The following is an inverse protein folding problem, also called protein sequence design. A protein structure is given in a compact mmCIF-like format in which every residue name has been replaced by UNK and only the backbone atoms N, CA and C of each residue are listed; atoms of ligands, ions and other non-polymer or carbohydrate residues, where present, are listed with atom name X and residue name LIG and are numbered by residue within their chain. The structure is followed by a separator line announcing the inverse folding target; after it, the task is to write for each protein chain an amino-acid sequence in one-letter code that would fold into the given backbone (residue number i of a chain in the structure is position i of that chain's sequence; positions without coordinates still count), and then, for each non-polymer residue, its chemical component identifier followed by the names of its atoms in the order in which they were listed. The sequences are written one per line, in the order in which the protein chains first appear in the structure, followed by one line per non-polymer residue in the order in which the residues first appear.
data_IF_270382827189
#
_entry.id   IF_270382827189
#
_cell.length_a   1.000
_cell.length_b   1.000
_cell.length_c   1.000
_cell.angle_alpha   90.00
_cell.angle_beta   90.00
_cell.angle_gamma   90.00
#
_symmetry.space_group_name_H-M   'P 1'
#
loop_
_entity.id
_entity.type
_entity.pdbx_description
1 polymer ?
#
# COMPACT_ATOMS: atom_id res chain seq x y z
N UNK A 1 -21.10 -24.87 -4.43
CA UNK A 1 -19.66 -24.92 -5.47
C UNK A 1 -19.03 -23.66 -5.41
N UNK A 2 -17.78 -23.51 -5.69
CA UNK A 2 -16.63 -22.81 -5.79
C UNK A 2 -16.66 -22.30 -7.63
N UNK A 3 -17.29 -21.16 -7.41
CA UNK A 3 -17.94 -20.74 -8.91
C UNK A 3 -16.33 -20.57 -9.57
N UNK A 4 -16.25 -20.43 -11.07
CA UNK A 4 -15.23 -20.33 -11.52
C UNK A 4 -14.36 -19.18 -11.29
N UNK A 5 -12.56 -19.38 -11.57
CA UNK A 5 -11.76 -18.59 -10.60
C UNK A 5 -10.60 -18.02 -11.83
N UNK A 6 -10.53 -16.83 -11.94
CA UNK A 6 -9.65 -16.94 -12.52
C UNK A 6 -8.19 -16.54 -11.74
N UNK A 7 -6.61 -17.03 -12.23
CA UNK A 7 -6.39 -16.70 -11.20
C UNK A 7 -4.72 -16.82 -11.78
N UNK A 8 -3.67 -16.33 -11.20
CA UNK A 8 -2.12 -15.97 -11.64
C UNK A 8 -1.41 -16.34 -10.47
N UNK A 9 -0.34 -16.91 -10.91
CA UNK A 9 0.80 -17.72 -10.02
C UNK A 9 2.12 -16.93 -10.51
N UNK A 10 2.48 -16.47 -9.27
CA UNK A 10 4.44 -16.69 -9.26
C UNK A 10 5.32 -17.45 -8.97
N UNK A 11 6.54 -17.35 -9.46
CA UNK A 11 7.01 -19.15 -9.18
C UNK A 11 8.25 -18.33 -8.28
N UNK A 12 8.87 -18.50 -7.23
CA UNK A 12 10.11 -17.73 -6.86
C UNK A 12 11.18 -18.69 -6.20
N UNK A 13 12.61 -19.33 -6.79
CA UNK A 13 13.04 -20.31 -6.62
C UNK A 13 13.49 -20.26 -5.30
N UNK A 14 14.18 -21.15 -4.15
CA UNK A 14 14.73 -21.48 -3.01
C UNK A 14 15.85 -21.63 -3.03
N UNK A 15 16.36 -22.18 -2.30
CA UNK A 15 17.53 -22.98 -2.09
C UNK A 15 17.40 -24.29 -2.23
N UNK A 16 16.69 -24.93 -1.52
CA UNK A 16 15.68 -26.12 -1.86
C UNK A 16 14.11 -26.43 -2.35
N UNK A 17 13.58 -26.35 -4.08
CA UNK A 17 12.85 -26.19 -4.56
C UNK A 17 12.23 -25.23 -4.75
N UNK A 18 10.88 -24.34 -4.79
CA UNK A 18 10.79 -23.04 -5.18
C UNK A 18 8.97 -22.39 -3.75
N UNK A 19 8.77 -21.48 -4.33
CA UNK A 19 8.01 -20.82 -3.45
C UNK A 19 6.92 -20.56 -4.78
N UNK A 20 5.54 -20.41 -4.74
CA UNK A 20 4.15 -20.62 -5.37
C UNK A 20 3.86 -19.71 -4.87
N UNK A 21 3.61 -18.55 -5.29
CA UNK A 21 2.45 -17.13 -4.70
C UNK A 21 1.45 -17.58 -5.79
N UNK A 22 0.01 -18.05 -5.60
CA UNK A 22 -1.05 -17.70 -5.77
C UNK A 22 -2.26 -16.68 -5.87
N UNK A 23 -2.19 -15.83 -6.60
CA UNK A 23 -3.55 -14.77 -6.57
C UNK A 23 -4.79 -15.66 -7.70
N UNK A 24 -5.91 -15.37 -6.95
CA UNK A 24 -7.35 -15.96 -7.21
C UNK A 24 -8.11 -14.95 -7.03
N UNK A 25 -9.09 -14.64 -7.86
CA UNK A 25 -10.27 -13.55 -7.67
C UNK A 25 -11.64 -14.84 -8.92
N UNK A 26 -12.81 -14.22 -7.79
CA UNK A 26 -14.00 -15.00 -8.43
C UNK A 26 -14.37 -14.71 -10.20
N UNK A 27 -14.22 -15.10 -11.00
CA UNK A 27 -14.62 -14.74 -12.15
C UNK A 27 -15.76 -13.88 -12.57
N UNK A 28 -16.88 -13.72 -11.67
CA UNK A 28 -17.89 -13.21 -11.19
C UNK A 28 -18.31 -12.07 -10.73
N UNK A 29 -16.76 -11.74 -9.54
CA UNK A 29 -17.00 -10.69 -9.43
C UNK A 29 -15.73 -9.57 -10.08
N UNK A 30 -15.02 -10.33 -10.65
CA UNK A 30 -13.74 -9.93 -11.70
C UNK A 30 -14.96 -9.12 -12.96
N UNK A 31 -15.80 -10.04 -13.37
CA UNK A 31 -16.66 -9.57 -14.73
C UNK A 31 -17.13 -8.21 -14.25
N UNK A 32 -18.17 -8.05 -12.99
CA UNK A 32 -18.82 -6.79 -12.83
C UNK A 32 -18.08 -5.82 -12.23
N UNK A 33 -16.71 -5.82 -11.83
CA UNK A 33 -16.22 -4.78 -11.75
C UNK A 33 -15.50 -3.74 -13.30
N UNK A 34 -14.83 -5.12 -14.01
CA UNK A 34 -14.67 -4.77 -15.46
C UNK A 34 -15.48 -4.02 -16.14
N UNK A 35 -16.76 -4.46 -16.07
CA UNK A 35 -18.00 -3.88 -16.87
C UNK A 35 -17.93 -1.90 -16.97
N UNK A 36 -17.71 -1.91 -15.57
CA UNK A 36 -18.16 -0.27 -15.10
C UNK A 36 -16.34 -0.04 -16.07
N UNK A 37 -15.80 -0.33 -16.30
CA UNK A 37 -15.00 0.59 -17.24
C UNK A 37 -14.41 0.01 -18.51
N UNK A 38 -15.98 -0.27 -19.45
CA UNK A 38 -16.09 -0.75 -20.38
C UNK A 38 -16.57 0.98 -21.33
N UNK A 39 -15.61 1.15 -22.64
CA UNK A 39 -15.21 0.39 -23.60
C UNK A 39 -13.78 0.43 -23.06
N UNK A 40 -12.97 0.95 -22.29
CA UNK A 40 -11.78 1.23 -21.93
C UNK A 40 -10.75 -0.58 -22.47
N UNK A 41 -9.85 -0.34 -22.98
CA UNK A 41 -9.27 -1.57 -23.51
C UNK A 41 -8.11 -1.94 -22.07
N UNK A 42 -8.70 -2.47 -21.47
CA UNK A 42 -8.18 -2.97 -19.95
C UNK A 42 -6.53 -4.43 -20.75
N UNK A 43 -5.64 -3.68 -20.12
CA UNK A 43 -4.17 -4.78 -20.08
C UNK A 43 -4.22 -5.80 -19.31
N UNK A 44 -4.29 -5.43 -18.22
CA UNK A 44 -4.43 -6.07 -16.49
C UNK A 44 -4.76 -5.87 -15.52
N UNK A 45 -5.11 -6.59 -14.90
CA UNK A 45 -5.98 -6.81 -13.49
C UNK A 45 -5.02 -7.19 -12.37
N UNK A 46 -4.49 -5.88 -11.54
CA UNK A 46 -3.85 -5.84 -10.55
C UNK A 46 -4.51 -5.89 -8.97
N UNK A 47 -3.40 -6.69 -8.23
CA UNK A 47 -3.92 -6.14 -6.91
C UNK A 47 -3.37 -5.17 -5.82
N UNK A 48 -4.88 -4.67 -5.58
CA UNK A 48 -4.17 -3.35 -4.52
C UNK A 48 -3.03 -3.06 -3.90
N UNK A 49 -2.45 -3.83 -3.20
CA UNK A 49 -1.28 -3.77 -2.57
C UNK A 49 -0.49 -3.95 -3.65
N UNK A 50 -0.59 -4.92 -4.74
CA UNK A 50 0.98 -4.36 -5.64
C UNK A 50 1.34 -3.55 -6.25
N UNK A 51 -0.17 -2.77 -6.30
CA UNK A 51 -0.12 -1.13 -6.77
C UNK A 51 0.21 -0.45 -5.58
N UNK A 52 -0.11 -0.14 -4.28
CA UNK A 52 0.36 0.20 -3.24
C UNK A 52 1.89 0.44 -3.13
N UNK A 53 2.47 -1.07 -3.55
CA UNK A 53 3.65 -1.35 -2.70
C UNK A 53 4.39 -0.43 -3.88
N UNK A 54 4.07 -0.68 -5.36
CA UNK A 54 4.89 0.11 -6.05
C UNK A 54 4.34 2.13 -6.24
N UNK A 55 3.77 2.43 -5.61
CA UNK A 55 3.50 3.42 -5.58
C UNK A 55 4.38 3.97 -4.25
N UNK A 56 4.67 3.17 -2.86
CA UNK A 56 5.49 3.44 -2.16
C UNK A 56 7.05 3.49 -2.18
N UNK A 57 7.80 2.14 -3.05
CA UNK A 57 8.92 2.67 -3.37
C UNK A 57 9.05 3.37 -4.64
N UNK A 58 8.15 3.74 -5.31
CA UNK A 58 8.00 4.99 -6.27
C UNK A 58 8.54 6.01 -5.98
N UNK A 59 8.12 6.63 -4.75
CA UNK A 59 8.08 8.10 -3.92
C UNK A 59 9.12 8.24 -3.39
N UNK A 60 9.86 6.84 -2.86
CA UNK A 60 10.45 6.72 -1.84
C UNK A 60 12.25 6.38 -2.66
N UNK A 61 11.79 6.18 -3.78
CA UNK A 61 13.12 5.91 -4.57
C UNK A 61 13.62 4.70 -4.37
N UNK A 62 13.45 3.81 -3.32
CA UNK A 62 14.04 2.37 -3.18
C UNK A 62 13.05 1.86 -2.45
N UNK A 63 13.19 0.58 -2.73
CA UNK A 63 12.44 -0.47 -2.15
C UNK A 63 12.98 -1.18 -0.71
N UNK A 64 12.83 -0.36 0.47
CA UNK A 64 13.29 -0.92 1.70
C UNK A 64 12.72 -1.65 2.53
N UNK A 65 13.60 -2.75 2.93
CA UNK A 65 13.17 -3.95 3.45
C UNK A 65 12.98 -3.87 5.25
N UNK A 66 12.36 -4.74 5.36
CA UNK A 66 11.79 -4.86 7.62
C UNK A 66 10.79 -3.27 7.12
N UNK A 67 9.79 -3.15 6.63
CA UNK A 67 9.31 -2.05 6.53
C UNK A 67 8.01 -2.16 6.39
N UNK A 68 6.94 -1.25 7.21
CA UNK A 68 5.69 -1.58 7.18
C UNK A 68 4.86 -0.62 6.11
N UNK A 69 4.21 -0.81 5.08
CA UNK A 69 3.23 0.37 4.72
C UNK A 69 2.15 0.36 5.02
N UNK A 70 1.38 1.49 5.35
CA UNK A 70 -0.06 1.72 6.29
C UNK A 70 -0.49 2.54 4.88
N UNK A 71 -1.82 2.20 4.53
CA UNK A 71 -2.58 2.62 3.54
C UNK A 71 -3.88 3.10 3.98
N UNK A 72 -4.63 4.10 3.66
CA UNK A 72 -5.87 4.14 4.09
C UNK A 72 -6.94 5.51 2.95
N UNK A 73 -8.01 4.77 2.38
CA UNK A 73 -9.02 5.23 2.32
C UNK A 73 -10.22 4.94 2.70
N UNK A 74 -11.29 5.44 1.62
CA UNK A 74 -12.87 5.56 2.69
C UNK A 74 -13.31 4.41 2.15
N UNK A 75 -12.90 3.48 1.70
CA UNK A 75 -13.10 2.05 1.35
C UNK A 75 -12.25 1.09 2.99
N UNK A 76 -11.35 1.25 3.66
CA UNK A 76 -10.60 1.13 4.66
C UNK A 76 -9.07 1.32 4.64
N UNK A 77 -8.52 0.44 5.14
CA UNK A 77 -7.06 0.53 5.77
C UNK A 77 -6.31 -0.80 5.25
N UNK A 78 -5.24 -0.57 4.50
CA UNK A 78 -3.97 -1.69 4.38
C UNK A 78 -2.52 -1.85 4.93
N UNK A 79 -2.41 -2.93 5.30
CA UNK A 79 -0.98 -2.87 6.02
C UNK A 79 -0.18 -3.77 4.89
N UNK A 80 1.24 -3.52 4.31
CA UNK A 80 1.57 -4.53 3.29
C UNK A 80 3.22 -4.08 4.26
N UNK A 81 3.65 -5.18 4.10
CA UNK A 81 5.31 -5.71 4.28
C UNK A 81 5.86 -6.83 3.50
N UNK A 82 7.28 -6.09 2.70
CA UNK A 82 7.80 -7.05 2.23
C UNK A 82 9.13 -7.50 2.97
N UNK A 83 9.57 -8.87 2.96
CA UNK A 83 10.22 -9.25 3.94
C UNK A 83 10.66 -10.95 3.22
N UNK A 84 12.39 -10.85 3.02
CA UNK A 84 12.94 -12.00 2.53
C UNK A 84 12.10 -12.40 0.91
N UNK A 85 11.39 -11.88 -0.17
CA UNK A 85 10.60 -11.80 -0.67
C UNK A 85 8.97 -12.15 -0.16
N UNK A 86 8.41 -12.44 0.60
CA UNK A 86 7.13 -12.73 1.25
C UNK A 86 6.87 -11.39 1.10
N UNK A 87 5.26 -11.44 1.12
CA UNK A 87 4.48 -10.44 1.54
C UNK A 87 3.89 -10.57 2.27
N UNK A 88 3.75 -10.08 3.40
CA UNK A 88 2.53 -10.15 4.67
C UNK A 88 1.16 -8.71 4.51
N UNK A 89 0.06 -9.41 3.87
CA UNK A 89 -0.31 -8.09 4.09
C UNK A 89 -2.05 -8.46 5.07
N UNK A 90 -2.21 -7.65 5.59
CA UNK A 90 -3.74 -7.42 5.96
C UNK A 90 -4.56 -5.97 5.91
N UNK A 91 -5.72 -6.65 5.53
CA UNK A 91 -7.03 -5.40 5.61
C UNK A 91 -7.84 -5.16 6.48
N UNK A 92 -8.18 -4.24 6.98
CA UNK A 92 -9.50 -3.94 7.82
C UNK A 92 -10.31 -2.69 7.38
N UNK A 93 -11.42 -2.73 7.70
CA UNK A 93 -12.15 -1.44 7.78
C UNK A 93 -12.50 -0.53 8.79
N UNK A 94 -11.70 -0.93 9.42
CA UNK A 94 -11.20 0.47 11.03
C UNK A 94 -9.86 0.80 10.93
N UNK A 95 -9.59 1.62 11.90
CA UNK A 95 -8.79 2.52 11.86
C UNK A 95 -7.70 1.89 11.62
N UNK A 96 -6.46 2.58 11.35
CA UNK A 96 -5.01 2.51 11.19
C UNK A 96 -4.00 2.17 12.20
N UNK A 97 -4.28 2.31 13.25
CA UNK A 97 -3.88 1.94 14.77
C UNK A 97 -3.93 0.67 15.04
N UNK A 98 -5.47 0.11 14.69
CA UNK A 98 -6.16 -0.74 15.02
C UNK A 98 -5.66 -2.13 14.01
N UNK A 99 -5.60 -1.70 12.97
CA UNK A 99 -4.60 -2.71 11.76
C UNK A 99 -3.21 -2.76 12.24
N UNK A 100 -2.38 -1.70 12.87
CA UNK A 100 -1.16 -1.95 12.62
C UNK A 100 -1.12 -2.74 14.31
N UNK A 101 -1.88 -3.19 15.53
CA UNK A 101 -1.88 -3.90 16.54
C UNK A 101 -2.16 -5.08 15.88
N UNK A 102 -3.11 -5.21 14.89
CA UNK A 102 -3.59 -6.58 14.71
C UNK A 102 -2.49 -7.31 13.05
N UNK A 103 -1.93 -6.51 12.54
CA UNK A 103 -0.83 -6.52 11.74
C UNK A 103 0.29 -7.06 12.93
N UNK A 104 1.27 -6.40 13.85
CA UNK A 104 2.33 -7.16 15.09
C UNK A 104 1.80 -8.13 15.46
N UNK A 105 0.63 -8.50 16.05
CA UNK A 105 0.20 -9.57 16.95
C UNK A 105 0.14 -10.79 15.63
N UNK A 106 0.16 -10.43 14.27
CA UNK A 106 -0.11 -11.60 13.62
C UNK A 106 1.35 -11.92 12.78
N UNK A 107 2.02 -10.94 12.63
CA UNK A 107 3.43 -11.13 12.01
C UNK A 107 4.53 -10.85 13.37
N UNK A 108 4.88 -11.02 13.96
CA UNK A 108 5.31 -10.89 15.12
C UNK A 108 7.09 -10.37 14.94
N UNK A 109 7.22 -10.07 13.81
CA UNK A 109 8.61 -9.61 13.46
C UNK A 109 9.13 -8.57 13.27
N UNK A 110 10.09 -8.45 13.62
CA UNK A 110 10.86 -6.80 13.71
C UNK A 110 9.92 -5.85 12.51
N UNK A 111 10.07 -4.72 12.71
CA UNK A 111 9.32 -3.48 11.71
C UNK A 111 10.67 -2.61 12.06
N UNK A 112 11.15 -2.05 11.34
CA UNK A 112 11.79 -0.79 11.53
C UNK A 112 11.15 0.38 11.23
N UNK A 113 10.49 0.73 10.27
CA UNK A 113 10.04 1.96 10.36
C UNK A 113 8.69 1.74 9.69
N UNK A 114 7.68 2.40 9.89
CA UNK A 114 6.30 3.08 9.20
C UNK A 114 6.01 3.95 8.47
N UNK A 115 5.82 3.85 7.25
CA UNK A 115 5.44 4.43 6.13
C UNK A 115 3.66 4.43 6.42
N UNK A 116 2.77 5.95 6.20
CA UNK A 116 1.86 6.09 6.41
C UNK A 116 1.31 7.34 4.96
N UNK A 117 -0.05 6.39 4.47
CA UNK A 117 -0.56 7.61 2.82
C UNK A 117 -1.90 7.03 3.64
N UNK A 118 -2.58 8.63 3.75
CA UNK A 118 -3.67 8.52 3.73
C UNK A 118 -4.07 9.86 2.52
N UNK A 119 -5.44 8.92 1.94
CA UNK A 119 -6.22 9.65 0.95
C UNK A 119 -6.37 10.95 1.13
N UNK A 120 -6.82 12.25 0.43
CA UNK A 120 -6.96 13.45 0.94
C UNK A 120 -8.05 13.68 1.30
N UNK A 121 -9.64 12.90 1.02
CA UNK A 121 -10.53 12.39 1.27
C UNK A 121 -10.88 12.48 3.10
N UNK A 122 -9.69 11.33 3.04
CA UNK A 122 -9.36 11.05 4.86
C UNK A 122 -8.80 12.19 5.81
N UNK A 123 -7.77 12.83 5.10
CA UNK A 123 -7.23 14.03 5.68
C UNK A 123 -8.46 15.03 5.68
N UNK A 124 -9.41 15.60 4.89
CA UNK A 124 -10.32 16.55 5.04
C UNK A 124 -11.00 16.15 6.06
N UNK A 125 -10.99 14.97 6.20
CA UNK A 125 -12.50 14.51 7.50
C UNK A 125 -12.00 15.39 8.89
N UNK A 126 -13.61 15.40 9.47
CA UNK A 126 -13.39 15.86 10.73
C UNK A 126 -13.25 15.20 11.85
N UNK A 127 -12.77 13.85 11.41
CA UNK A 127 -12.29 12.68 12.78
C UNK A 127 -11.04 12.56 11.59
N UNK A 128 -9.83 12.91 11.74
CA UNK A 128 -8.76 12.52 11.85
C UNK A 128 -8.25 11.99 12.83
N UNK A 129 -7.61 10.39 12.60
CA UNK A 129 -6.93 9.80 13.59
C UNK A 129 -5.98 10.58 14.00
N UNK A 130 -5.33 10.27 15.05
CA UNK A 130 -4.10 10.78 15.93
C UNK A 130 -3.30 9.68 15.30
N UNK A 131 -2.17 9.70 14.27
CA UNK A 131 -1.11 8.69 14.15
C UNK A 131 0.11 8.73 15.39
N UNK A 132 0.53 7.73 15.90
CA UNK A 132 2.09 7.72 16.61
C UNK A 132 2.90 8.83 15.72
N UNK A 133 3.41 9.67 16.69
CA UNK A 133 4.44 10.53 16.06
C UNK A 133 5.77 9.62 15.18
N UNK A 134 6.43 8.44 15.41
CA UNK A 134 6.88 8.18 14.85
C UNK A 134 6.84 7.45 13.70
N UNK A 135 5.81 7.27 13.10
CA UNK A 135 5.30 6.59 11.84
C UNK A 135 5.72 8.30 10.91
N UNK A 136 6.01 7.90 9.92
CA UNK A 136 6.21 8.50 8.69
C UNK A 136 5.58 9.30 7.25
N UNK A 137 4.77 9.95 7.89
CA UNK A 137 3.80 10.66 6.69
C UNK A 137 4.63 10.49 5.83
N UNK A 138 3.48 10.25 4.33
CA UNK A 138 4.05 10.40 2.91
C UNK A 138 2.98 11.38 2.01
N UNK A 139 2.97 12.45 2.05
CA UNK A 139 2.16 13.51 1.25
C UNK A 139 2.84 13.66 -0.55
N UNK A 140 1.78 13.70 -1.12
CA UNK A 140 2.04 13.94 -2.25
C UNK A 140 0.77 14.21 -3.34
N UNK A 141 1.14 15.21 -4.36
CA UNK A 141 -0.54 15.48 -5.23
C UNK A 141 -0.33 14.77 -6.24
N UNK A 142 0.81 13.19 -6.30
CA UNK A 142 0.15 12.26 -7.25
C UNK A 142 -1.26 11.39 -6.73
N UNK A 143 -2.01 10.90 -7.71
CA UNK A 143 -2.84 10.05 -7.63
C UNK A 143 -2.49 8.95 -6.97
N UNK A 144 -2.14 7.99 -5.86
CA UNK A 144 -1.43 7.42 -5.52
C UNK A 144 -1.77 5.80 -6.19
N UNK A 145 -2.91 5.37 -6.20
CA UNK A 145 -2.90 4.38 -6.83
C UNK A 145 -3.16 3.87 -8.17
N UNK A 146 -3.19 4.95 -8.87
CA UNK A 146 -2.70 5.27 -10.31
C UNK A 146 -1.54 5.66 -10.60
N UNK A 147 -0.71 5.80 -9.85
CA UNK A 147 0.70 6.27 -9.46
C UNK A 147 1.05 4.17 -9.92
N UNK A 148 0.67 3.73 -8.68
CA UNK A 148 1.07 1.99 -8.75
C UNK A 148 0.91 1.46 -9.74
N UNK A 149 -0.24 1.26 -10.00
CA UNK A 149 -0.74 1.09 -11.48
C UNK A 149 -0.36 1.49 -12.75
N UNK A 150 0.16 2.74 -13.20
CA UNK A 150 1.08 3.33 -14.32
C UNK A 150 2.26 2.55 -14.06
N UNK A 151 2.64 1.94 -13.16
CA UNK A 151 3.98 1.34 -12.54
C UNK A 151 4.23 -0.13 -12.92
N UNK A 152 2.71 -0.68 -13.42
CA UNK A 152 3.10 -1.99 -13.84
C UNK A 152 3.84 -2.48 -14.74
N UNK A 153 4.78 -3.45 -14.69
CA UNK A 153 6.12 -4.23 -14.84
C UNK A 153 6.85 -3.16 -15.76
N UNK A 154 7.12 -2.01 -14.88
CA UNK A 154 8.10 -1.08 -14.83
C UNK A 154 9.31 -1.23 -13.77
N UNK A 155 10.69 -0.99 -14.83
CA UNK A 155 11.75 -1.24 -13.31
C UNK A 155 11.51 0.35 -12.44
N UNK A 156 11.37 0.22 -11.41
CA UNK A 156 11.43 1.18 -10.10
C UNK A 156 12.82 1.84 -10.74
N UNK A 157 13.83 1.44 -10.75
CA UNK A 157 15.05 2.18 -10.38
C UNK A 157 15.42 3.23 -11.90
N UNK A 158 14.50 2.77 -12.60
CA UNK A 158 14.53 3.62 -13.75
C UNK A 158 13.31 5.03 -13.66
N UNK A 159 12.53 5.18 -12.66
CA UNK A 159 11.45 6.07 -12.36
C UNK A 159 12.16 7.03 -11.17
N UNK A 160 12.44 8.45 -12.38
CA UNK A 160 12.79 9.78 -11.59
C UNK A 160 11.44 10.87 -11.26
N UNK A 161 11.29 10.24 -10.12
CA UNK A 161 9.71 11.51 -9.39
C UNK A 161 10.51 12.64 -8.84
N UNK A 162 11.82 12.80 -8.21
CA UNK A 162 12.29 13.81 -8.15
C UNK A 162 11.90 15.26 -7.90
N UNK A 163 11.42 15.33 -9.76
CA UNK A 163 10.90 16.19 -10.01
C UNK A 163 9.54 16.76 -9.78
N UNK A 164 8.89 16.03 -9.33
CA UNK A 164 6.92 16.14 -9.03
C UNK A 164 6.37 15.78 -7.79
N UNK A 165 7.94 15.04 -7.11
CA UNK A 165 6.98 14.56 -5.61
C UNK A 165 7.77 15.53 -4.33
N UNK A 166 7.31 16.79 -3.94
CA UNK A 166 7.90 16.80 -2.91
C UNK A 166 7.18 16.31 -1.58
N UNK A 167 7.42 14.97 -1.53
CA UNK A 167 7.95 13.97 -0.63
C UNK A 167 8.47 14.72 0.62
N UNK A 168 7.51 15.62 1.74
CA UNK A 168 8.13 15.85 3.14
C UNK A 168 8.00 14.96 3.81
N UNK A 169 8.53 14.67 4.04
CA UNK A 169 9.00 13.31 5.35
C UNK A 169 9.15 14.30 6.55
N UNK A 170 8.11 15.01 6.62
CA UNK A 170 8.43 15.46 7.74
C UNK A 170 7.63 14.94 9.36
N UNK A 171 8.46 14.29 10.46
CA UNK A 171 7.70 13.91 11.49
C UNK A 171 6.48 15.56 12.26
N UNK A 172 5.45 14.84 12.68
CA UNK A 172 4.26 15.68 12.75
C UNK A 172 4.91 16.77 14.25
N UNK A 173 5.52 17.51 13.94
CA UNK A 173 6.29 18.61 14.65
C UNK A 173 4.90 19.42 15.19
N UNK A 174 3.91 19.46 15.17
CA UNK A 174 2.94 20.44 15.82
C UNK A 174 3.61 21.25 17.20
N UNK A 175 4.82 21.78 16.76
CA UNK A 175 5.03 22.51 18.37
C UNK A 175 3.58 23.25 19.15
N UNK A 176 3.64 22.54 20.02
CA UNK A 176 2.88 22.85 21.29
C UNK A 176 2.82 24.45 21.64
N UNK A 177 2.07 25.39 20.92
CA UNK A 177 2.08 26.95 20.93
C UNK A 177 1.76 26.97 22.77
N UNK A 178 2.51 27.74 23.27
CA UNK A 178 2.98 28.32 24.88
C UNK A 178 1.58 29.04 25.23
N UNK A 179 0.85 28.49 25.69
CA UNK A 179 0.20 29.69 25.94
C UNK A 179 1.07 30.21 27.82
N UNK A 180 1.38 31.47 27.32
CA UNK A 180 2.03 31.94 28.81
C UNK A 180 0.62 32.65 29.52
N UNK A 181 0.80 33.06 30.93
CA UNK A 181 0.17 32.96 31.43
C UNK A 181 0.19 34.99 31.32
#
# INVERSE_FOLDING_TARGET
PLGELWFDYLTTPLKQGFRLDITAIRQESAKAELVKYLPLKLTALDLLNHSILRAFYAILGQEPTNVLFLYQDQQGCLAVCERLQQRQVLQSQRDLSELYQQFIQRFPETIEQIYVYQTPDILNSRTIELLPQDWLRIETDLPFIALGNALWQTDLKLVDLSSKTTALLTPSNRESGDVKP
#
